data_IF_148061917330
#
_entry.id   IF_148061917330
#
_cell.length_a   1.000
_cell.length_b   1.000
_cell.length_c   1.000
_cell.angle_alpha   90.00
_cell.angle_beta   90.00
_cell.angle_gamma   90.00
#
_symmetry.space_group_name_H-M   'P 1'
#
loop_
_entity.id
_entity.type
_entity.pdbx_description
1 polymer ?
#
# COMPACT_ATOMS: atom_id res chain seq x y z
N UNK A 1 10.81 -32.15 -24.23
CA UNK A 1 11.25 -31.51 -23.00
C UNK A 1 11.23 -30.67 -22.44
N UNK A 2 10.82 -29.72 -21.24
CA UNK A 2 10.33 -28.77 -21.26
C UNK A 2 9.47 -28.58 -20.09
N UNK A 3 10.32 -28.25 -18.88
CA UNK A 3 9.50 -28.15 -17.24
C UNK A 3 8.88 -27.15 -17.49
N UNK A 4 7.63 -27.41 -17.69
CA UNK A 4 6.58 -26.13 -17.14
C UNK A 4 7.01 -25.96 -15.63
N UNK A 5 7.23 -25.07 -15.33
CA UNK A 5 7.19 -24.23 -13.61
C UNK A 5 6.36 -23.78 -13.33
N UNK A 6 4.85 -24.78 -13.11
CA UNK A 6 3.90 -24.82 -12.41
C UNK A 6 4.24 -23.58 -10.94
N UNK A 7 3.71 -22.69 -11.16
CA UNK A 7 3.62 -21.96 -10.33
C UNK A 7 2.60 -22.32 -9.63
N UNK A 8 2.81 -22.65 -7.65
CA UNK A 8 1.90 -23.19 -6.82
C UNK A 8 0.66 -22.64 -6.46
N UNK A 9 1.02 -21.33 -7.23
CA UNK A 9 -0.29 -20.18 -6.59
C UNK A 9 -1.68 -20.26 -7.32
N UNK A 10 -1.59 -21.78 -8.43
CA UNK A 10 -3.15 -21.84 -8.59
C UNK A 10 -4.29 -22.60 -8.11
N UNK A 11 -3.64 -22.86 -6.98
CA UNK A 11 -4.16 -24.16 -5.94
C UNK A 11 -5.31 -23.47 -4.99
N UNK A 12 -4.37 -22.53 -4.38
CA UNK A 12 -4.91 -21.80 -3.53
C UNK A 12 -6.26 -20.67 -3.40
N UNK A 13 -6.88 -20.91 -3.71
CA UNK A 13 -8.37 -19.38 -3.99
C UNK A 13 -7.66 -17.75 -2.91
N UNK A 14 -7.24 -17.21 -3.38
CA UNK A 14 -6.80 -15.88 -2.66
C UNK A 14 -8.09 -15.37 -2.39
N UNK A 15 -8.52 -15.08 -0.81
CA UNK A 15 -10.12 -14.60 -0.66
C UNK A 15 -9.98 -12.87 -0.84
N UNK A 16 -11.68 -12.53 -1.73
CA UNK A 16 -11.75 -11.73 -2.23
C UNK A 16 -12.37 -10.83 -1.30
N UNK A 17 -12.36 -9.21 -1.80
CA UNK A 17 -13.12 -8.33 -1.21
C UNK A 17 -14.65 -8.59 -1.43
N UNK A 18 -15.81 -7.82 -0.97
CA UNK A 18 -16.76 -7.56 -1.66
C UNK A 18 -17.14 -6.61 -2.83
N UNK A 19 -15.52 -6.04 -2.77
CA UNK A 19 -15.59 -5.04 -4.39
C UNK A 19 -14.61 -5.80 -5.41
N UNK A 20 -14.48 -6.97 -5.06
CA UNK A 20 -13.76 -8.10 -6.02
C UNK A 20 -12.16 -7.94 -5.95
N UNK A 21 -11.91 -6.76 -5.09
CA UNK A 21 -10.20 -6.73 -5.08
C UNK A 21 -9.86 -7.97 -4.13
N UNK A 22 -8.08 -8.17 -4.42
CA UNK A 22 -7.61 -10.04 -3.51
C UNK A 22 -7.48 -8.66 -1.95
N UNK A 23 -7.73 -9.92 -1.03
CA UNK A 23 -8.03 -9.29 0.36
C UNK A 23 -5.90 -9.17 0.67
N UNK A 24 -5.61 -7.85 1.07
CA UNK A 24 -3.62 -8.11 1.74
C UNK A 24 -3.21 -9.09 2.28
N UNK A 25 -2.64 -10.20 1.62
CA UNK A 25 -1.71 -11.06 2.68
C UNK A 25 -0.30 -10.88 3.38
N UNK A 26 0.02 -11.43 4.44
CA UNK A 26 1.29 -11.17 5.22
C UNK A 26 2.31 -11.35 4.42
N UNK A 27 2.83 -10.26 4.11
CA UNK A 27 4.48 -10.55 3.30
C UNK A 27 5.42 -10.47 4.09
N UNK A 28 5.45 -10.82 5.64
CA UNK A 28 6.28 -11.17 6.28
C UNK A 28 6.50 -12.63 6.29
N UNK A 29 4.86 -13.57 6.57
CA UNK A 29 4.77 -14.41 6.14
C UNK A 29 4.84 -15.28 4.73
N UNK A 30 4.50 -14.37 3.82
CA UNK A 30 4.66 -14.75 2.65
C UNK A 30 6.42 -15.08 2.07
N UNK A 31 7.30 -14.06 2.64
CA UNK A 31 8.67 -14.59 2.59
C UNK A 31 9.31 -15.55 2.90
N UNK A 32 8.77 -16.11 3.96
CA UNK A 32 8.86 -17.70 4.64
C UNK A 32 7.68 -18.45 3.77
N UNK A 33 7.24 -18.36 2.69
CA UNK A 33 6.50 -19.42 1.87
C UNK A 33 5.09 -19.87 3.21
N UNK A 34 4.51 -18.84 3.74
CA UNK A 34 3.24 -19.01 4.15
C UNK A 34 2.28 -18.15 3.85
N UNK A 35 0.94 -19.00 3.78
CA UNK A 35 -0.06 -17.98 2.74
C UNK A 35 -1.01 -17.24 3.58
N UNK A 36 -0.98 -15.74 4.60
CA UNK A 36 -2.19 -16.00 5.66
C UNK A 36 -2.26 -14.59 5.20
N UNK A 37 -3.93 -14.07 5.40
CA UNK A 37 -4.41 -12.83 5.20
C UNK A 37 -4.30 -11.98 6.26
N UNK A 38 -3.89 -10.87 5.96
CA UNK A 38 -2.95 -9.81 7.12
C UNK A 38 -4.15 -9.31 7.95
N UNK A 39 -5.76 -9.70 7.58
CA UNK A 39 -7.14 -9.18 8.45
C UNK A 39 -6.97 -9.65 9.67
N UNK A 40 -6.63 -9.08 10.44
CA UNK A 40 -6.60 -9.91 12.36
C UNK A 40 -5.16 -10.52 12.43
N UNK A 41 -4.35 -10.55 11.38
CA UNK A 41 -2.72 -11.31 11.94
C UNK A 41 -1.92 -10.46 12.30
N UNK A 42 -1.89 -9.57 12.04
CA UNK A 42 -0.55 -8.63 12.40
C UNK A 42 0.07 -8.89 13.55
N UNK A 43 -1.35 -9.16 14.94
CA UNK A 43 -0.39 -9.22 16.57
C UNK A 43 0.01 -10.79 16.51
N UNK A 44 -0.50 -11.70 15.74
CA UNK A 44 -0.79 -13.09 15.97
C UNK A 44 0.26 -14.16 15.04
N UNK A 45 1.03 -12.82 14.09
CA UNK A 45 2.36 -13.52 13.05
C UNK A 45 3.46 -13.70 13.59
N UNK A 46 3.39 -15.22 13.32
CA UNK A 46 4.80 -16.10 13.72
C UNK A 46 6.08 -15.21 13.90
N UNK A 47 6.08 -14.44 12.44
CA UNK A 47 7.27 -13.52 11.72
C UNK A 47 7.32 -12.22 11.95
N UNK A 48 6.33 -12.10 13.11
CA UNK A 48 6.43 -10.45 13.27
C UNK A 48 7.44 -9.91 13.51
N UNK A 49 8.51 -10.64 14.18
CA UNK A 49 9.57 -10.23 14.97
C UNK A 49 10.76 -10.63 14.29
N UNK A 50 10.62 -11.37 13.11
CA UNK A 50 12.12 -11.57 12.05
C UNK A 50 12.66 -10.57 11.71
N UNK A 51 13.85 -11.20 11.59
CA UNK A 51 15.24 -10.81 11.02
C UNK A 51 15.99 -11.33 9.90
N UNK A 52 15.35 -12.01 8.91
CA UNK A 52 16.19 -12.70 8.28
C UNK A 52 16.24 -11.47 7.06
N UNK A 53 17.20 -11.86 6.33
CA UNK A 53 17.78 -10.45 4.79
C UNK A 53 16.44 -11.34 4.12
N UNK A 54 15.26 -11.55 4.04
CA UNK A 54 14.49 -11.74 2.92
C UNK A 54 13.32 -10.67 3.90
N UNK A 55 13.40 -10.72 5.00
CA UNK A 55 12.14 -9.58 5.62
C UNK A 55 12.60 -8.37 5.37
N UNK A 56 14.36 -8.46 6.15
CA UNK A 56 14.89 -7.05 5.89
C UNK A 56 14.60 -6.22 4.09
N UNK A 57 14.65 -7.11 3.37
CA UNK A 57 14.46 -6.58 1.58
C UNK A 57 12.92 -6.56 1.50
N UNK A 58 12.00 -6.93 1.80
CA UNK A 58 10.65 -7.06 1.82
C UNK A 58 10.02 -5.48 2.72
N UNK A 59 10.76 -5.05 3.93
CA UNK A 59 10.53 -4.20 4.66
C UNK A 59 10.88 -2.87 3.71
N UNK A 60 12.19 -2.71 3.33
CA UNK A 60 12.84 -1.81 2.51
C UNK A 60 11.98 -1.38 1.30
N UNK A 61 11.55 -2.72 0.26
CA UNK A 61 10.55 -2.33 -0.38
C UNK A 61 8.92 -1.83 0.01
N UNK A 62 8.44 -2.38 1.09
CA UNK A 62 7.70 -1.62 1.61
C UNK A 62 7.42 -0.78 1.83
N UNK A 63 8.93 0.34 2.42
CA UNK A 63 8.85 1.57 2.78
C UNK A 63 8.63 2.69 0.92
N UNK A 64 9.42 1.98 0.04
CA UNK A 64 9.80 2.59 -1.42
C UNK A 64 8.03 2.85 -1.63
N UNK A 65 7.27 1.51 -1.62
CA UNK A 65 5.93 1.27 -2.51
C UNK A 65 4.70 2.56 -0.97
N UNK A 66 5.20 2.65 0.02
CA UNK A 66 4.51 3.46 0.93
C UNK A 66 4.68 5.08 0.23
N UNK A 67 5.82 5.22 -0.07
CA UNK A 67 6.43 6.76 -0.47
C UNK A 67 5.69 7.05 -1.73
N UNK A 68 5.73 6.33 -3.06
CA UNK A 68 5.25 6.03 -3.91
C UNK A 68 3.49 6.40 -4.15
N UNK A 69 3.03 5.61 -2.91
CA UNK A 69 1.37 5.98 -2.75
C UNK A 69 1.63 7.47 -2.30
N UNK A 70 1.86 7.71 -1.22
CA UNK A 70 2.29 9.07 -0.63
C UNK A 70 2.39 10.44 -1.55
N UNK A 71 3.14 10.45 -2.65
CA UNK A 71 4.00 11.03 -3.67
C UNK A 71 2.24 10.91 -4.31
N UNK A 72 1.67 10.05 -4.78
CA UNK A 72 0.91 10.20 -6.31
C UNK A 72 -0.44 10.70 -4.88
N UNK A 73 -1.00 9.87 -3.92
CA UNK A 73 -1.78 11.16 -3.30
C UNK A 73 -1.79 12.46 -3.15
N UNK A 74 -0.57 12.96 -2.66
CA UNK A 74 -0.25 14.61 -2.71
C UNK A 74 -0.97 15.26 -4.31
N UNK A 75 -0.18 14.31 -5.25
CA UNK A 75 -0.45 15.00 -6.46
C UNK A 75 -1.53 14.77 -6.66
N UNK A 76 -2.84 13.92 -6.36
CA UNK A 76 -4.03 13.77 -6.68
C UNK A 76 -4.90 15.06 -5.64
N UNK A 77 -4.41 15.13 -4.80
CA UNK A 77 -5.08 16.00 -4.01
C UNK A 77 -4.90 17.69 -4.44
N UNK A 78 -3.49 17.78 -5.01
CA UNK A 78 -3.33 19.47 -5.71
C UNK A 78 -3.74 19.59 -7.04
N UNK A 79 -4.10 18.44 -7.39
CA UNK A 79 -5.25 18.01 -8.91
C UNK A 79 -6.68 18.85 -8.49
N UNK A 80 -6.94 17.93 -7.07
CA UNK A 80 -8.23 18.65 -7.20
C UNK A 80 -8.52 19.92 -6.21
N UNK A 81 -7.52 20.27 -5.44
CA UNK A 81 -7.44 21.52 -5.11
C UNK A 81 -6.94 22.54 -6.10
N UNK A 82 -6.59 22.91 -7.53
CA UNK A 82 -6.94 23.78 -8.51
C UNK A 82 -8.37 25.01 -8.18
N UNK A 83 -7.69 25.83 -6.63
CA UNK A 83 -8.43 27.25 -6.53
C UNK A 83 -8.40 27.66 -7.79
N UNK A 84 -8.86 28.34 -7.81
CA UNK A 84 -9.19 29.49 -8.90
C UNK A 84 -8.26 30.74 -8.43
N UNK A 85 -7.24 31.45 -9.37
CA UNK A 85 -6.83 32.66 -9.18
C UNK A 85 -7.51 33.74 -8.05
N UNK A 86 -8.97 33.65 -9.02
CA UNK A 86 -9.76 34.39 -8.70
C UNK A 86 -10.30 34.47 -7.33
N UNK A 87 -10.74 33.14 -6.65
CA UNK A 87 -10.99 33.02 -5.42
C UNK A 87 -10.03 33.18 -4.29
N UNK A 88 -8.81 33.62 -4.27
CA UNK A 88 -7.78 34.04 -3.54
C UNK A 88 -7.75 35.66 -3.35
N UNK A 89 -8.24 36.25 -4.50
CA UNK A 89 -8.37 37.48 -3.91
C UNK A 89 -9.25 38.08 -3.45
N UNK A 90 -10.34 37.16 -2.82
CA UNK A 90 -11.38 37.99 -2.24
C UNK A 90 -11.14 37.85 -0.70
N UNK A 91 -10.17 36.66 -0.16
CA UNK A 91 -9.86 36.04 1.43
C UNK A 91 -8.49 37.32 1.23
N UNK A 92 -7.87 37.67 0.63
CA UNK A 92 -6.56 38.54 1.24
C UNK A 92 -6.98 40.43 1.27
N UNK A 93 -7.68 40.54 0.45
CA UNK A 93 -8.08 42.12 0.47
C UNK A 93 -8.74 42.87 1.23
N UNK A 94 -9.77 41.62 2.12
CA UNK A 94 -10.57 42.13 3.20
C UNK A 94 -9.84 42.54 4.97
N UNK A 95 -8.43 42.37 4.76
CA UNK A 95 -7.85 42.95 5.88
C UNK A 95 -6.75 43.87 6.16
N UNK A 96 -6.96 44.90 5.03
CA UNK A 96 -6.29 46.10 5.02
C UNK A 96 -7.07 46.82 4.83
N UNK A 97 -7.93 47.41 5.90
CA UNK A 97 -8.81 48.44 6.17
C UNK A 97 -8.96 48.98 7.10
N UNK A 98 -7.78 49.23 7.78
CA UNK A 98 -7.60 50.74 9.06
C UNK A 98 -7.17 51.92 8.50
#
# INVERSE_FOLDING_TARGET
MGKVKKNLSSLVEIPRTRTGRKKPMCGRCYVHGVEVVLEGHKKYCKFQYCKCVGCYIFLAEQRVAADKIARKRASDLNKVKKISHAEVSIFLFSRHKI
#
